data_IF_335222286594
#
_entry.id   IF_335222286594
#
_cell.length_a   1.000
_cell.length_b   1.000
_cell.length_c   1.000
_cell.angle_alpha   90.00
_cell.angle_beta   90.00
_cell.angle_gamma   90.00
#
_symmetry.space_group_name_H-M   'P 1'
#
loop_
_entity.id
_entity.type
_entity.pdbx_description
1 polymer ?
#
# COMPACT_ATOMS: atom_id res chain seq x y z
N UNK A 1 28.93 9.38 -42.06
CA UNK A 1 28.79 8.75 -41.14
C UNK A 1 27.99 10.28 -39.89
N UNK A 2 26.78 10.33 -39.65
CA UNK A 2 26.44 11.41 -38.61
C UNK A 2 26.47 11.00 -37.58
N UNK A 3 27.20 12.05 -36.87
CA UNK A 3 27.97 11.20 -35.29
C UNK A 3 26.15 12.12 -34.66
N UNK A 4 26.00 10.69 -33.90
CA UNK A 4 24.39 10.74 -32.71
C UNK A 4 25.02 11.92 -31.65
N UNK A 5 24.62 13.19 -32.04
CA UNK A 5 24.86 13.91 -30.44
C UNK A 5 24.01 13.25 -29.46
N UNK A 6 25.06 12.93 -28.29
CA UNK A 6 24.33 12.38 -27.25
C UNK A 6 23.85 13.40 -26.00
N UNK A 7 22.75 13.82 -26.25
CA UNK A 7 22.07 14.71 -25.77
C UNK A 7 22.81 14.20 -23.86
N UNK A 8 23.23 15.23 -23.44
CA UNK A 8 23.28 15.70 -21.66
C UNK A 8 22.00 15.18 -21.24
N UNK A 9 22.07 14.98 -20.42
CA UNK A 9 21.00 14.33 -19.45
C UNK A 9 21.13 15.61 -18.30
N UNK A 10 19.77 16.17 -17.98
CA UNK A 10 19.67 17.67 -17.37
C UNK A 10 19.61 17.14 -15.86
N UNK A 11 19.30 17.72 -15.16
CA UNK A 11 19.60 17.00 -13.58
C UNK A 11 17.17 17.51 -13.62
N UNK A 12 17.18 16.84 -12.24
CA UNK A 12 15.44 17.37 -12.76
C UNK A 12 15.45 18.18 -11.72
N UNK A 13 13.98 19.13 -12.09
CA UNK A 13 13.45 20.37 -11.25
C UNK A 13 12.98 19.78 -9.80
N UNK A 14 13.24 20.66 -8.95
CA UNK A 14 12.04 20.37 -7.47
C UNK A 14 10.74 19.49 -7.79
N UNK A 15 9.83 20.37 -8.90
CA UNK A 15 8.68 19.39 -8.85
C UNK A 15 9.22 18.13 -9.64
N UNK A 16 9.93 18.12 -10.20
CA UNK A 16 10.03 16.51 -11.02
C UNK A 16 11.07 15.58 -9.91
N UNK A 17 11.36 15.77 -9.04
CA UNK A 17 11.69 15.26 -7.86
C UNK A 17 10.27 14.96 -6.65
N UNK A 18 9.71 16.04 -6.25
CA UNK A 18 8.26 15.79 -5.60
C UNK A 18 7.43 15.16 -6.35
N UNK A 19 7.12 15.08 -7.82
CA UNK A 19 6.04 14.10 -8.43
C UNK A 19 6.90 12.50 -8.38
N UNK A 20 8.07 12.39 -8.61
CA UNK A 20 8.64 11.24 -8.46
C UNK A 20 7.82 10.46 -6.89
N UNK A 21 8.18 11.59 -5.67
CA UNK A 21 8.22 11.05 -4.60
C UNK A 21 6.55 10.84 -4.37
N UNK A 22 5.61 11.59 -4.95
CA UNK A 22 4.21 11.29 -4.86
C UNK A 22 4.32 9.53 -5.51
N UNK A 23 4.45 9.85 -6.34
CA UNK A 23 4.41 8.20 -7.60
C UNK A 23 4.88 7.43 -6.70
N UNK A 24 6.21 7.06 -5.46
CA UNK A 24 6.74 6.34 -4.68
C UNK A 24 6.00 5.66 -3.38
N UNK A 25 5.66 6.99 -3.10
CA UNK A 25 4.62 6.58 -2.15
C UNK A 25 3.06 5.84 -2.83
N UNK A 26 2.65 5.99 -3.55
CA UNK A 26 1.03 5.77 -4.55
C UNK A 26 1.49 4.44 -5.11
N UNK A 27 2.57 3.60 -5.28
CA UNK A 27 2.64 2.67 -6.70
C UNK A 27 4.23 1.79 -5.77
N UNK A 28 4.16 0.62 -6.34
CA UNK A 28 5.09 -0.42 -5.93
C UNK A 28 5.64 -0.77 -7.01
N UNK A 29 6.30 -1.38 -7.74
CA UNK A 29 6.62 -2.50 -8.78
C UNK A 29 6.98 -4.00 -7.36
N UNK A 30 6.28 -4.73 -8.20
CA UNK A 30 5.89 -6.50 -7.25
C UNK A 30 6.13 -7.32 -8.69
N UNK A 31 6.69 -8.76 -8.71
CA UNK A 31 6.83 -9.51 -9.59
C UNK A 31 5.92 -10.16 -9.54
N UNK A 32 5.23 -10.17 -10.58
CA UNK A 32 3.91 -10.80 -11.37
C UNK A 32 4.45 -12.17 -12.17
N UNK A 33 4.33 -13.79 -11.74
CA UNK A 33 4.64 -14.68 -12.99
C UNK A 33 5.64 -14.10 -13.50
N UNK A 34 7.23 -13.95 -13.00
CA UNK A 34 7.96 -13.52 -13.32
C UNK A 34 8.25 -12.15 -14.12
N UNK A 35 7.20 -11.53 -14.61
CA UNK A 35 7.06 -10.42 -14.96
C UNK A 35 7.29 -8.81 -13.75
N UNK A 36 7.95 -7.99 -14.18
CA UNK A 36 7.98 -6.83 -13.16
C UNK A 36 6.88 -6.19 -13.44
N UNK A 37 6.01 -5.63 -12.83
CA UNK A 37 4.33 -5.09 -12.85
C UNK A 37 4.66 -3.96 -11.49
N UNK A 38 4.19 -2.85 -12.10
CA UNK A 38 3.69 -1.63 -11.27
C UNK A 38 2.19 -1.42 -10.73
N UNK A 39 2.18 -1.80 -9.32
CA UNK A 39 1.00 -1.89 -9.01
C UNK A 39 0.62 -0.58 -8.02
N UNK A 40 -0.85 -0.21 -7.33
CA UNK A 40 -0.60 1.00 -6.67
C UNK A 40 -0.73 -0.20 -5.26
N UNK A 41 0.25 0.98 -4.52
CA UNK A 41 0.87 -0.03 -2.88
C UNK A 41 -0.49 -0.31 -2.10
N UNK A 42 -0.71 -1.49 -1.37
CA UNK A 42 -1.79 -1.36 -0.35
C UNK A 42 -1.86 -0.49 0.62
N UNK A 43 -3.05 0.02 1.00
CA UNK A 43 -3.21 1.18 2.44
C UNK A 43 -2.70 -0.04 3.17
N UNK A 44 -1.47 0.31 3.99
CA UNK A 44 -0.87 -0.17 5.14
C UNK A 44 -1.24 1.22 5.95
N UNK A 45 -2.45 0.75 6.88
CA UNK A 45 -2.36 2.28 7.89
C UNK A 45 -1.35 2.13 9.25
N UNK A 46 -0.36 3.41 10.01
CA UNK A 46 0.78 3.27 10.70
C UNK A 46 1.54 1.95 10.36
N UNK A 47 2.32 1.34 8.95
CA UNK A 47 3.04 0.52 8.53
C UNK A 47 2.56 -1.07 9.20
N UNK A 48 0.86 -0.79 9.32
CA UNK A 48 0.50 -2.35 9.72
C UNK A 48 -0.70 -2.83 8.21
N UNK A 49 -1.13 -3.73 7.93
CA UNK A 49 -1.78 -3.73 7.09
C UNK A 49 -3.32 -3.28 7.19
N UNK A 50 -4.04 -3.10 6.39
CA UNK A 50 -5.51 -2.18 7.15
C UNK A 50 -6.60 -3.13 7.60
N UNK A 51 -6.23 -4.70 7.34
CA UNK A 51 -6.93 -5.69 8.10
C UNK A 51 -6.70 -5.94 9.40
N UNK A 52 -5.17 -5.75 9.86
CA UNK A 52 -4.90 -6.19 11.04
C UNK A 52 -5.09 -4.74 11.99
N UNK A 53 -5.36 -3.38 11.18
CA UNK A 53 -5.27 -2.20 12.28
C UNK A 53 -6.84 -2.67 12.33
N UNK A 54 -7.76 -2.35 11.51
CA UNK A 54 -9.27 -2.94 11.93
C UNK A 54 -9.47 -3.79 12.94
N UNK A 55 -8.68 -4.87 13.19
CA UNK A 55 -8.79 -5.98 13.91
C UNK A 55 -7.99 -5.53 15.35
N UNK A 56 -7.20 -4.38 15.16
CA UNK A 56 -6.54 -4.36 16.74
C UNK A 56 -7.51 -3.20 16.99
N UNK A 57 -8.40 -1.97 16.33
CA UNK A 57 -8.95 -0.72 16.58
C UNK A 57 -10.55 -1.03 16.51
N UNK A 58 -11.22 -1.61 15.94
CA UNK A 58 -12.29 -1.18 15.97
C UNK A 58 -13.26 -1.97 17.33
N UNK A 59 -14.41 -1.68 17.65
CA UNK A 59 -15.27 -1.79 18.54
C UNK A 59 -16.13 -3.15 17.58
N UNK A 60 -16.82 -4.04 18.77
CA UNK A 60 -17.70 -5.31 18.41
C UNK A 60 -19.46 -4.65 17.14
N UNK A 61 -19.04 -3.14 17.61
CA UNK A 61 -20.69 -2.41 16.56
C UNK A 61 -19.73 -2.04 15.40
N UNK A 62 -18.61 -1.26 15.49
CA UNK A 62 -18.12 -1.25 13.80
C UNK A 62 -17.64 -2.02 12.76
N UNK A 63 -17.39 -3.81 13.18
CA UNK A 63 -17.40 -4.99 13.04
C UNK A 63 -18.24 -5.45 12.52
N UNK A 64 -19.44 -5.39 13.58
CA UNK A 64 -21.00 -6.23 13.00
C UNK A 64 -21.41 -4.74 11.54
N UNK A 65 -21.58 -3.64 11.88
CA UNK A 65 -21.84 -3.21 11.01
C UNK A 65 -21.34 -2.57 9.55
N UNK A 66 -20.06 -3.24 9.94
CA UNK A 66 -18.82 -3.88 8.20
C UNK A 66 -18.88 -4.75 7.82
N UNK A 67 -19.86 -5.61 8.31
CA UNK A 67 -19.96 -7.23 8.02
C UNK A 67 -18.64 -8.16 8.36
N UNK A 68 -17.89 -7.62 9.61
CA UNK A 68 -16.28 -8.38 9.76
C UNK A 68 -16.67 -9.47 10.82
N UNK A 69 -17.62 -10.19 11.11
CA UNK A 69 -18.04 -11.27 11.96
C UNK A 69 -16.63 -11.89 12.69
N UNK A 70 -15.99 -12.52 11.31
CA UNK A 70 -14.74 -12.93 11.77
C UNK A 70 -13.90 -12.55 12.51
N UNK A 71 -13.60 -11.18 12.93
CA UNK A 71 -12.85 -10.22 14.22
C UNK A 71 -13.69 -9.92 15.29
N UNK A 72 -15.12 -10.20 15.09
CA UNK A 72 -15.48 -10.19 16.71
C UNK A 72 -15.28 -11.75 17.29
N UNK A 73 -14.36 -11.38 18.61
CA UNK A 73 -13.90 -11.94 19.77
C UNK A 73 -15.56 -12.51 20.44
N UNK A 74 -15.89 -13.50 19.99
CA UNK A 74 -17.02 -14.07 20.85
C UNK A 74 -16.46 -14.37 22.52
N UNK A 75 -16.97 -13.77 23.06
CA UNK A 75 -16.02 -14.15 24.76
C UNK A 75 -16.31 -15.88 24.81
N UNK A 76 -15.38 -16.50 25.21
CA UNK A 76 -15.07 -17.67 25.48
C UNK A 76 -16.31 -18.25 26.43
N UNK A 77 -17.12 -18.91 25.68
CA UNK A 77 -18.25 -18.88 26.41
C UNK A 77 -17.48 -20.25 27.50
N UNK A 78 -17.71 -20.06 28.74
CA UNK A 78 -16.49 -20.21 29.73
C UNK A 78 -17.75 -21.79 30.56
N UNK A 79 -16.83 -22.50 29.72
CA UNK A 79 -17.04 -23.87 29.57
C UNK A 79 -16.18 -25.04 31.27
N UNK A 80 -16.48 -24.23 32.39
CA UNK A 80 -15.90 -24.67 33.72
C UNK A 80 -17.24 -25.66 34.44
#
# INVERSE_FOLDING_TARGET
MKDKKVKKKRKRTAAEKAAKKRRQLEYMYVFMNGKQKRVKRPLTIDGMDSDEFIRQNADSIWLHQNEMWEYIDLPSDGHD
#
